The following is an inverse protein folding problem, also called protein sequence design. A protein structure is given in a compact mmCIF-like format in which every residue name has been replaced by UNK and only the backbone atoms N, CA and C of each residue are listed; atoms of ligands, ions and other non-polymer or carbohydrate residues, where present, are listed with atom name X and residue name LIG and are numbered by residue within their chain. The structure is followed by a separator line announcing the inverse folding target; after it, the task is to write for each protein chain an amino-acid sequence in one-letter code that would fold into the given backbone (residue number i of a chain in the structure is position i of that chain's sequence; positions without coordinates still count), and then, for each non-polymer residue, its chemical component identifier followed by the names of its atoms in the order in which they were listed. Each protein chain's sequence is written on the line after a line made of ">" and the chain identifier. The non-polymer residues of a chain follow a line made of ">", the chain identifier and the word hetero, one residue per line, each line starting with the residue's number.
data_IF_812192694215
#
_entry.id   IF_812192694215
#
_cell.length_a   1.000
_cell.length_b   1.000
_cell.length_c   1.000
_cell.angle_alpha   90.00
_cell.angle_beta   90.00
_cell.angle_gamma   90.00
#
_symmetry.space_group_name_H-M   'P 1'
#
loop_
_entity.id
_entity.type
_entity.pdbx_description
1 polymer ?
#
# COMPACT_ATOMS: atom_id res chain seq x y z
N UNK A 1 -12.86 -6.40 22.08
CA UNK A 1 -13.41 -5.64 21.24
C UNK A 1 -12.64 -5.32 20.11
N UNK A 2 -11.26 -5.93 19.92
CA UNK A 2 -10.78 -5.78 18.61
C UNK A 2 -11.28 -7.02 17.07
N UNK A 3 -11.20 -8.28 18.33
CA UNK A 3 -11.76 -9.85 17.20
C UNK A 3 -13.01 -9.32 16.79
N UNK A 4 -14.46 -8.75 17.60
CA UNK A 4 -15.35 -8.98 16.42
C UNK A 4 -15.72 -8.49 15.20
N UNK A 5 -14.89 -7.20 14.65
CA UNK A 5 -14.65 -6.46 13.96
C UNK A 5 -13.75 -6.62 12.41
N UNK A 6 -12.66 -7.62 12.74
CA UNK A 6 -12.42 -8.25 11.74
C UNK A 6 -13.14 -9.52 11.19
N UNK A 7 -13.56 -10.28 12.14
CA UNK A 7 -15.09 -11.73 11.96
C UNK A 7 -16.13 -11.04 11.06
N UNK A 8 -16.24 -9.67 11.43
CA UNK A 8 -17.47 -8.76 10.82
C UNK A 8 -17.21 -8.81 8.90
N UNK A 9 -16.23 -8.46 8.67
CA UNK A 9 -15.93 -8.68 7.02
C UNK A 9 -15.36 -9.91 6.49
N UNK A 10 -14.78 -10.79 7.65
CA UNK A 10 -14.35 -11.85 7.13
C UNK A 10 -15.80 -13.07 6.76
N UNK A 11 -17.35 -12.88 7.32
CA UNK A 11 -18.38 -13.18 7.47
C UNK A 11 -18.72 -13.05 6.35
N UNK A 12 -18.81 -11.33 6.09
CA UNK A 12 -19.55 -11.34 4.95
C UNK A 12 -18.53 -11.80 3.49
N UNK A 13 -17.22 -12.18 3.47
CA UNK A 13 -16.74 -12.19 2.38
C UNK A 13 -17.11 -14.00 2.25
N UNK A 14 -17.13 -15.15 3.24
CA UNK A 14 -17.81 -16.20 3.39
C UNK A 14 -19.30 -16.45 2.80
N UNK A 15 -20.03 -15.07 3.17
CA UNK A 15 -21.57 -15.15 2.56
C UNK A 15 -21.29 -14.85 0.83
N UNK A 16 -21.15 -13.80 0.83
CA UNK A 16 -20.54 -13.59 -0.75
C UNK A 16 -20.18 -14.82 -1.57
N UNK A 17 -19.20 -15.63 -1.44
CA UNK A 17 -18.37 -16.38 -1.79
C UNK A 17 -19.19 -17.93 -2.03
N UNK A 18 -20.72 -17.94 -1.47
CA UNK A 18 -21.10 -18.90 -1.62
C UNK A 18 -22.67 -18.67 -2.27
N UNK A 19 -22.93 -17.68 -2.56
CA UNK A 19 -23.40 -16.51 -3.29
C UNK A 19 -23.65 -17.05 -4.90
N UNK A 20 -24.42 -17.62 -5.21
CA UNK A 20 -24.74 -18.59 -6.99
C UNK A 20 -25.09 -17.19 -7.86
N UNK A 21 -25.21 -16.33 -7.49
CA UNK A 21 -25.91 -15.35 -8.33
C UNK A 21 -25.75 -13.77 -7.96
N UNK A 22 -24.88 -13.08 -8.96
CA UNK A 22 -24.47 -11.51 -9.07
C UNK A 22 -25.49 -10.63 -8.77
N UNK A 23 -27.13 -11.42 -9.43
CA UNK A 23 -28.03 -10.50 -9.64
C UNK A 23 -28.49 -10.05 -8.36
N UNK A 24 -28.33 -10.66 -7.42
CA UNK A 24 -28.71 -9.98 -5.81
C UNK A 24 -27.99 -8.51 -5.30
N UNK A 25 -26.75 -8.76 -5.69
CA UNK A 25 -26.26 -7.59 -5.75
C UNK A 25 -26.42 -6.06 -6.43
N UNK A 26 -27.58 -6.71 -7.31
CA UNK A 26 -27.55 -5.34 -8.75
C UNK A 26 -27.07 -5.76 -9.96
N UNK A 27 -26.16 -6.02 -10.31
CA UNK A 27 -25.64 -6.46 -11.55
C UNK A 27 -26.74 -7.32 -11.97
N UNK A 28 -27.03 -6.48 -13.48
CA UNK A 28 -27.80 -7.10 -14.50
C UNK A 28 -26.82 -8.57 -15.41
N UNK A 29 -27.41 -9.22 -15.11
CA UNK A 29 -27.03 -10.75 -15.23
C UNK A 29 -25.32 -11.23 -14.71
N UNK A 30 -24.81 -12.08 -14.56
CA UNK A 30 -23.58 -12.36 -14.39
C UNK A 30 -22.56 -12.04 -15.32
N UNK A 31 -22.12 -10.41 -14.80
CA UNK A 31 -21.25 -9.86 -15.74
C UNK A 31 -19.90 -10.07 -15.42
N UNK A 32 -19.27 -10.17 -16.35
CA UNK A 32 -17.27 -10.31 -15.83
C UNK A 32 -17.66 -8.62 -15.07
N UNK A 33 -17.99 -7.87 -14.71
CA UNK A 33 -17.76 -7.04 -13.87
C UNK A 33 -18.08 -6.99 -12.18
N UNK A 34 -19.31 -8.09 -12.50
CA UNK A 34 -19.96 -8.38 -11.36
C UNK A 34 -18.94 -9.45 -10.53
N UNK A 35 -18.20 -10.32 -11.40
CA UNK A 35 -17.27 -11.53 -11.43
C UNK A 35 -16.24 -11.23 -10.68
N UNK A 36 -15.33 -10.32 -11.35
CA UNK A 36 -14.35 -9.19 -10.85
C UNK A 36 -14.62 -8.30 -9.32
N UNK A 37 -15.83 -8.18 -8.94
CA UNK A 37 -16.00 -7.28 -8.00
C UNK A 37 -16.25 -8.16 -6.92
N UNK A 38 -16.84 -9.80 -7.06
CA UNK A 38 -16.70 -10.43 -5.97
C UNK A 38 -15.72 -11.34 -5.66
N UNK A 39 -14.94 -11.31 -6.60
CA UNK A 39 -13.49 -12.11 -6.65
C UNK A 39 -12.55 -10.88 -5.64
N UNK A 40 -12.48 -9.81 -6.20
CA UNK A 40 -11.82 -8.78 -5.02
C UNK A 40 -12.44 -8.55 -4.03
N UNK A 41 -14.11 -8.28 -3.48
CA UNK A 41 -14.32 -8.58 -2.11
C UNK A 41 -13.78 -10.06 -1.38
N UNK A 42 -14.28 -11.01 -1.54
CA UNK A 42 -14.55 -12.59 -1.24
C UNK A 42 -12.21 -12.73 -1.09
N UNK A 43 -11.55 -12.40 -2.19
CA UNK A 43 -10.24 -12.45 -1.73
C UNK A 43 -9.11 -11.49 -1.11
N UNK A 44 -10.25 -10.19 -0.72
CA UNK A 44 -9.49 -9.60 -0.41
C UNK A 44 -8.87 -9.54 1.24
N UNK A 45 -7.48 -9.17 1.40
CA UNK A 45 -6.87 -9.63 3.26
C UNK A 45 -7.64 -8.88 4.01
N UNK A 46 -8.27 -7.78 3.85
CA UNK A 46 -9.09 -7.05 4.95
C UNK A 46 -9.75 -6.01 4.30
N UNK A 47 -10.77 -5.37 4.77
CA UNK A 47 -11.45 -4.25 4.62
C UNK A 47 -10.97 -3.16 4.05
N UNK A 48 -9.82 -2.76 4.58
CA UNK A 48 -8.98 -1.26 4.06
C UNK A 48 -8.12 -2.05 2.54
N UNK A 49 -8.02 -3.22 2.24
CA UNK A 49 -6.95 -3.52 0.91
C UNK A 49 -8.42 -3.38 -0.08
N UNK A 50 -9.22 -3.77 0.22
CA UNK A 50 -10.40 -4.03 -0.66
C UNK A 50 -11.07 -2.68 -0.92
N UNK A 51 -10.96 -1.47 0.26
CA UNK A 51 -11.23 -0.35 -0.13
C UNK A 51 -10.25 0.75 -0.81
N UNK A 52 -9.37 0.26 -1.14
CA UNK A 52 -7.78 0.63 -1.84
C UNK A 52 -7.90 -0.14 -3.52
N UNK A 53 -8.09 -1.15 -3.29
CA UNK A 53 -8.01 -2.05 -4.46
C UNK A 53 -8.95 -2.09 -5.69
N UNK A 54 -10.55 -1.73 -4.85
CA UNK A 54 -11.26 -1.61 -5.66
C UNK A 54 -11.63 -0.40 -6.21
N UNK A 55 -11.54 -0.34 -7.63
CA UNK A 55 -12.25 0.97 -8.06
C UNK A 55 -13.72 0.81 -8.57
N UNK A 56 -14.50 1.60 -8.55
CA UNK A 56 -15.78 1.59 -9.54
C UNK A 56 -15.48 0.73 -10.76
N UNK A 57 -16.86 -0.14 -10.47
CA UNK A 57 -17.24 -1.18 -11.87
C UNK A 57 -18.22 -0.39 -12.53
N UNK A 58 -18.87 1.17 -12.49
CA UNK A 58 -20.16 1.15 -13.24
C UNK A 58 -21.29 0.99 -12.34
N UNK A 59 -21.37 -0.16 -11.45
CA UNK A 59 -22.57 -0.53 -10.79
C UNK A 59 -21.85 0.31 -9.39
N UNK A 60 -21.01 -0.47 -8.44
CA UNK A 60 -20.71 0.51 -7.25
C UNK A 60 -19.20 0.80 -7.36
N UNK A 61 -19.08 1.77 -6.03
CA UNK A 61 -17.38 2.02 -5.71
C UNK A 61 -17.46 1.05 -4.38
N UNK A 62 -16.44 0.75 -4.15
CA UNK A 62 -15.95 -0.16 -3.09
C UNK A 62 -16.54 0.22 -1.77
N UNK A 63 -17.24 1.28 -1.36
CA UNK A 63 -18.23 1.83 -0.08
C UNK A 63 -19.37 1.15 -0.27
N UNK A 64 -20.02 1.09 -2.02
CA UNK A 64 -21.82 0.59 -2.27
C UNK A 64 -21.13 -0.50 -2.12
N UNK A 65 -20.63 -1.43 -2.59
CA UNK A 65 -20.73 -2.80 -2.45
C UNK A 65 -20.56 -3.00 -0.97
N UNK A 66 -19.89 -2.46 -0.45
CA UNK A 66 -19.63 -3.37 1.11
C UNK A 66 -21.10 -2.97 1.65
N UNK A 67 -21.75 -2.06 1.33
CA UNK A 67 -23.13 -1.76 1.65
C UNK A 67 -24.10 -2.58 1.43
N UNK A 68 -24.14 -2.81 0.01
CA UNK A 68 -24.80 -3.82 -0.35
C UNK A 68 -24.92 -5.08 -0.10
N UNK A 69 -23.61 -5.98 0.12
CA UNK A 69 -22.83 -7.17 0.81
C UNK A 69 -23.66 -7.18 1.91
N UNK A 70 -23.13 -6.22 3.40
CA UNK A 70 -24.00 -6.38 5.03
C UNK A 70 -25.31 -5.66 4.66
N UNK A 71 -26.07 -5.03 3.91
CA UNK A 71 -27.42 -5.74 3.96
C UNK A 71 -27.83 -6.60 3.72
N UNK A 72 -27.56 -7.35 2.28
CA UNK A 72 -28.04 -8.53 2.43
C UNK A 72 -27.46 -9.87 3.20
N UNK A 73 -26.43 -10.10 3.41
CA UNK A 73 -25.69 -10.73 4.54
C UNK A 73 -26.70 -10.86 5.75
N UNK A 74 -27.13 -9.51 6.52
CA UNK A 74 -28.03 -9.21 7.65
C UNK A 74 -29.19 -9.88 7.13
N UNK A 75 -29.81 -9.46 5.77
CA UNK A 75 -31.19 -10.18 5.76
C UNK A 75 -31.32 -11.82 5.48
N UNK A 76 -29.96 -12.41 5.58
CA UNK A 76 -29.84 -13.99 5.34
C UNK A 76 -29.14 -14.97 6.73
N UNK A 77 -28.07 -13.99 7.58
CA UNK A 77 -27.19 -14.58 8.81
C UNK A 77 -28.28 -14.02 10.23
N UNK A 78 -29.51 -14.24 9.51
CA UNK A 78 -29.85 -13.52 11.24
C UNK A 78 -29.39 -13.73 12.66
N UNK A 79 -28.91 -15.39 12.71
CA UNK A 79 -28.21 -15.92 13.69
C UNK A 79 -26.73 -15.59 14.04
N UNK A 80 -25.98 -15.50 13.16
CA UNK A 80 -24.91 -14.89 13.02
C UNK A 80 -24.85 -13.51 13.49
N UNK A 81 -25.55 -12.66 12.93
CA UNK A 81 -25.45 -11.47 12.98
C UNK A 81 -26.62 -10.80 14.19
N UNK A 82 -27.23 -11.41 14.44
CA UNK A 82 -28.16 -11.23 15.52
C UNK A 82 -28.23 -9.82 16.52
N UNK A 83 -27.22 -9.95 16.83
CA UNK A 83 -26.00 -8.71 17.63
C UNK A 83 -25.71 -7.48 17.08
N UNK A 84 -25.61 -7.32 15.76
CA UNK A 84 -25.01 -6.31 14.67
C UNK A 84 -25.90 -5.25 14.36
N UNK A 85 -26.06 -3.90 15.04
CA UNK A 85 -26.89 -3.15 14.22
C UNK A 85 -26.21 -1.97 13.14
N UNK A 86 -26.80 -1.54 12.40
CA UNK A 86 -26.32 -0.90 11.17
C UNK A 86 -25.71 -0.29 11.70
N UNK A 87 -25.35 1.01 13.04
CA UNK A 87 -24.56 1.46 13.57
C UNK A 87 -22.93 0.56 13.49
N UNK A 88 -22.99 -0.59 13.79
CA UNK A 88 -21.93 -1.21 13.54
C UNK A 88 -21.13 -1.37 12.31
N UNK A 89 -21.74 -1.61 11.37
CA UNK A 89 -21.27 -1.50 10.02
C UNK A 89 -20.88 -0.21 9.34
N UNK A 90 -21.23 1.05 10.14
CA UNK A 90 -21.47 2.48 10.12
C UNK A 90 -20.06 2.35 10.31
N UNK A 91 -19.33 2.22 11.77
CA UNK A 91 -18.47 2.41 12.56
C UNK A 91 -17.17 2.16 11.69
N UNK A 92 -17.40 0.67 11.65
CA UNK A 92 -16.22 -0.44 10.49
C UNK A 92 -15.98 0.63 9.53
N UNK A 93 -17.03 0.68 8.33
CA UNK A 93 -16.75 1.42 7.52
C UNK A 93 -15.67 2.78 7.56
N UNK A 94 -16.66 3.64 8.40
CA UNK A 94 -15.81 5.16 8.73
C UNK A 94 -14.29 4.63 9.35
N UNK A 95 -14.11 3.51 10.27
CA UNK A 95 -12.98 3.75 10.87
C UNK A 95 -11.91 3.72 9.66
N UNK A 96 -12.45 2.02 9.01
CA UNK A 96 -11.45 1.68 7.50
C UNK A 96 -11.28 3.34 6.46
N UNK A 97 -12.23 3.88 6.32
CA UNK A 97 -11.61 5.32 5.38
C UNK A 97 -10.95 5.81 6.01
N UNK A 98 -11.27 6.18 7.32
CA UNK A 98 -10.24 7.40 7.92
C UNK A 98 -8.31 6.49 7.95
N UNK A 99 -8.58 5.33 7.89
CA UNK A 99 -7.42 4.45 8.08
C UNK A 99 -6.69 4.50 5.99
N UNK A 100 -7.29 4.71 5.07
CA UNK A 100 -7.33 4.61 4.23
C UNK A 100 -6.35 5.58 3.32
N UNK A 101 -5.96 7.17 3.81
CA UNK A 101 -4.99 8.09 3.39
C UNK A 101 -3.89 7.91 4.10
N UNK A 102 -4.16 7.50 5.35
CA UNK A 102 -2.46 6.65 6.19
C UNK A 102 -2.10 5.67 5.14
N UNK A 103 -2.98 4.82 4.70
CA UNK A 103 -2.47 3.52 3.83
C UNK A 103 -1.85 4.28 2.37
N UNK A 104 -2.47 5.02 1.74
CA UNK A 104 -2.01 5.42 0.98
C UNK A 104 -0.53 6.04 0.76
N UNK A 105 -0.49 6.81 1.51
CA UNK A 105 0.88 7.46 1.90
C UNK A 105 2.06 6.14 2.45
N UNK A 106 1.40 4.78 3.23
CA UNK A 106 2.62 4.15 3.46
C UNK A 106 2.85 3.53 1.81
N UNK A 107 1.78 2.75 1.32
CA UNK A 107 1.96 2.30 -0.16
C UNK A 107 2.77 3.06 -0.89
N UNK A 108 2.77 4.37 -1.12
CA UNK A 108 3.75 5.13 -1.77
C UNK A 108 4.91 5.23 -1.06
N UNK A 109 5.04 5.20 -0.18
CA UNK A 109 6.41 5.06 0.53
C UNK A 109 7.53 4.76 0.06
N UNK A 110 8.81 5.31 0.03
CA UNK A 110 10.08 4.32 -0.12
C UNK A 110 11.05 4.67 0.50
N UNK A 111 12.07 3.66 0.57
CA UNK A 111 13.37 4.12 1.24
C UNK A 111 14.76 3.63 0.12
N UNK A 112 14.90 5.20 -0.03
CA UNK A 112 16.11 5.05 -1.06
C UNK A 112 17.23 4.87 -0.83
N UNK A 113 18.15 4.48 -1.19
CA UNK A 113 19.81 4.13 -0.54
C UNK A 113 20.36 4.79 -1.65
N UNK A 114 21.16 5.98 -0.64
CA UNK A 114 22.38 6.65 -1.68
C UNK A 114 23.78 5.91 -1.69
N UNK A 115 24.42 6.18 -2.95
CA UNK A 115 25.65 5.00 -2.77
C UNK A 115 26.39 6.13 -3.69
N UNK A 116 28.04 5.88 -3.41
CA UNK A 116 29.18 6.33 -4.47
C UNK A 116 29.19 6.05 -5.74
N UNK A 117 27.92 5.40 -6.71
CA UNK A 117 28.31 4.61 -7.53
C UNK A 117 28.14 6.26 -8.83
N UNK A 118 29.66 5.70 -9.55
CA UNK A 118 30.10 6.05 -10.52
C UNK A 118 30.24 5.29 -11.59
N UNK A 119 29.50 5.96 -12.64
CA UNK A 119 29.21 5.17 -13.91
C UNK A 119 30.54 4.92 -15.23
N UNK A 120 31.55 4.14 -14.43
CA UNK A 120 32.50 4.15 -15.09
C UNK A 120 32.59 3.09 -15.83
N UNK A 121 32.03 1.83 -15.85
CA UNK A 121 32.10 0.42 -17.11
C UNK A 121 30.75 -0.11 -17.18
N UNK A 122 30.25 0.11 -16.48
CA UNK A 122 28.57 -0.94 -16.42
C UNK A 122 27.84 -0.61 -17.70
N UNK A 123 27.23 -1.58 -18.25
CA UNK A 123 26.64 -1.21 -19.60
C UNK A 123 24.74 -0.67 -19.22
N UNK A 124 24.74 0.12 -19.67
CA UNK A 124 22.83 0.99 -19.29
C UNK A 124 22.30 -0.50 -19.02
N UNK A 125 21.83 -1.18 -19.55
CA UNK A 125 20.44 -2.31 -19.22
C UNK A 125 20.95 -2.98 -18.26
N UNK A 126 22.33 -2.78 -17.67
CA UNK A 126 22.50 -3.96 -15.98
C UNK A 126 22.41 -2.84 -15.17
N UNK A 127 22.71 -1.71 -15.22
CA UNK A 127 22.01 -0.38 -14.13
C UNK A 127 20.66 -0.60 -14.46
N UNK A 128 19.74 -0.69 -15.36
CA UNK A 128 17.73 -0.93 -15.51
C UNK A 128 17.69 -1.76 -14.75
N UNK A 129 18.05 -3.00 -15.00
CA UNK A 129 17.85 -4.53 -14.46
C UNK A 129 18.12 -4.47 -13.17
N UNK A 130 19.26 -4.01 -12.29
CA UNK A 130 19.84 -4.07 -10.77
C UNK A 130 18.56 -2.76 -10.08
N UNK A 131 18.05 -1.80 -10.73
CA UNK A 131 17.47 -0.92 -10.19
C UNK A 131 17.07 -0.83 -8.63
N UNK A 132 15.88 -2.29 -8.50
CA UNK A 132 15.29 -2.85 -7.16
C UNK A 132 16.30 -2.99 -5.71
N UNK A 133 17.65 -2.93 -6.24
CA UNK A 133 18.58 -2.93 -5.21
C UNK A 133 19.07 -1.20 -4.51
N UNK A 134 18.22 -0.35 -5.57
CA UNK A 134 18.71 0.86 -4.73
C UNK A 134 18.08 1.55 -4.10
N UNK A 135 16.92 0.53 -3.26
CA UNK A 135 15.72 0.76 -2.78
C UNK A 135 15.29 -0.39 -1.22
N UNK A 136 15.28 -0.14 -0.27
CA UNK A 136 14.98 -1.02 1.10
C UNK A 136 13.25 -1.19 0.56
N UNK A 137 12.91 -2.40 1.06
CA UNK A 137 11.78 -2.77 0.85
C UNK A 137 10.74 -2.93 2.72
N UNK A 138 10.33 -1.77 2.68
CA UNK A 138 9.76 -1.17 4.14
C UNK A 138 8.69 -2.38 3.98
N UNK A 139 8.54 -3.24 5.13
CA UNK A 139 7.67 -4.21 5.59
C UNK A 139 6.39 -3.62 6.24
N UNK A 140 5.97 -2.82 5.11
CA UNK A 140 4.45 -2.58 5.40
C UNK A 140 3.54 -3.32 5.82
N UNK A 141 2.65 -3.97 6.98
CA UNK A 141 1.73 -4.17 7.17
C UNK A 141 0.66 -3.30 7.24
N UNK A 142 -1.03 -4.18 7.09
CA UNK A 142 -2.04 -3.39 7.48
C UNK A 142 -2.19 -2.44 8.96
N UNK A 143 -1.28 -3.00 9.69
CA UNK A 143 -1.07 -2.54 11.29
C UNK A 143 -0.10 -1.04 10.99
N UNK A 144 0.75 -1.14 10.34
CA UNK A 144 1.63 0.13 10.11
C UNK A 144 0.41 1.23 9.69
N UNK A 145 -0.40 1.26 9.13
CA UNK A 145 -1.83 2.50 9.41
C UNK A 145 -1.65 2.83 10.22
N UNK A 146 -1.86 2.34 11.45
CA UNK A 146 -2.21 2.35 12.74
C UNK A 146 -1.44 3.07 13.54
N UNK A 147 0.13 3.36 13.29
CA UNK A 147 1.43 3.52 13.90
C UNK A 147 0.99 5.01 13.17
N UNK A 148 1.77 5.76 14.70
CA UNK A 148 2.03 7.34 14.67
C UNK A 148 3.57 6.81 13.72
N UNK A 149 3.42 8.73 13.38
CA UNK A 149 4.88 9.05 12.48
C UNK A 149 6.12 8.47 13.01
N UNK A 150 6.62 8.17 14.72
CA UNK A 150 6.96 8.62 15.50
C UNK A 150 7.58 6.95 15.36
N UNK A 151 6.46 5.75 15.14
CA UNK A 151 6.79 5.01 15.23
C UNK A 151 6.59 4.24 13.36
N UNK A 152 6.42 4.96 12.66
CA UNK A 152 6.92 4.76 11.08
C UNK A 152 8.21 4.72 11.31
N UNK A 153 9.23 6.42 11.65
CA UNK A 153 10.14 6.28 11.94
C UNK A 153 10.89 5.26 12.49
N UNK A 154 10.67 4.85 13.38
CA UNK A 154 11.58 4.16 14.05
C UNK A 154 11.40 1.85 13.29
N UNK A 155 10.38 2.09 12.63
CA UNK A 155 10.38 0.95 11.52
C UNK A 155 11.59 1.31 10.55
N UNK A 156 11.45 2.72 9.92
CA UNK A 156 12.46 2.81 9.16
C UNK A 156 13.69 2.52 9.25
N UNK A 157 14.45 2.58 10.48
CA UNK A 157 15.13 3.21 11.22
C UNK A 157 15.71 1.49 11.42
N UNK A 158 15.07 0.47 11.65
CA UNK A 158 15.42 -1.10 11.87
C UNK A 158 15.47 -1.24 10.29
N UNK A 159 14.85 -1.49 9.82
CA UNK A 159 14.92 -1.41 8.20
C UNK A 159 16.72 -1.25 7.40
N UNK A 160 16.89 0.04 7.80
CA UNK A 160 18.21 1.02 7.51
C UNK A 160 18.83 0.11 8.15
N UNK A 161 19.61 -0.18 9.05
CA UNK A 161 19.98 -1.15 10.35
C UNK A 161 20.09 -2.79 9.64
N UNK A 162 19.37 -3.12 9.54
CA UNK A 162 19.17 -4.86 8.70
C UNK A 162 19.66 -4.74 7.83
N UNK A 163 19.51 -3.94 6.57
CA UNK A 163 19.69 -3.80 5.38
C UNK A 163 21.03 -3.33 5.18
N UNK A 164 21.52 -2.32 5.99
CA UNK A 164 23.87 -1.85 6.02
C UNK A 164 24.20 -3.22 6.02
N UNK A 165 23.87 -4.36 7.30
CA UNK A 165 23.92 -5.50 8.14
C UNK A 165 24.12 -6.33 6.45
N UNK A 166 22.76 -6.49 6.21
CA UNK A 166 22.23 -7.84 5.25
C UNK A 166 23.60 -7.60 4.25
N UNK A 167 24.01 -6.03 3.66
CA UNK A 167 25.01 -6.12 2.30
C UNK A 167 26.24 -5.79 2.63
N UNK A 168 26.79 -5.86 4.02
CA UNK A 168 27.55 -5.35 4.47
C UNK A 168 28.18 -4.26 3.94
N UNK A 169 27.65 -2.83 4.02
CA UNK A 169 27.65 -1.53 3.27
C UNK A 169 28.37 -1.36 2.55
N UNK A 170 27.29 -2.46 1.41
CA UNK A 170 27.91 -1.98 -0.14
C UNK A 170 26.90 -2.90 -0.63
N UNK A 171 26.34 -2.02 -1.90
CA UNK A 171 25.60 -2.90 -3.04
C UNK A 171 26.13 -3.39 -4.20
N UNK A 172 26.12 -4.22 -4.50
CA UNK A 172 26.96 -5.08 -6.15
C UNK A 172 27.08 -4.47 -6.89
N UNK A 173 26.04 -3.84 -7.65
CA UNK A 173 26.60 -2.78 -8.77
C UNK A 173 26.84 -1.38 -8.32
N UNK A 174 26.45 -1.20 -7.45
CA UNK A 174 26.41 0.77 -7.03
C UNK A 174 27.10 1.37 -6.15
N UNK A 175 27.92 0.08 -5.54
CA UNK A 175 29.24 0.63 -4.44
C UNK A 175 29.15 0.71 -3.19
N UNK A 176 29.22 1.75 -2.20
CA UNK A 176 29.21 2.00 -1.07
C UNK A 176 28.19 2.94 -0.95
N UNK A 177 27.11 2.13 0.36
CA UNK A 177 26.16 2.67 0.58
C UNK A 177 26.52 4.02 1.62
N UNK A 178 26.02 4.85 1.27
CA UNK A 178 26.30 6.53 1.79
C UNK A 178 25.35 6.65 2.99
N UNK A 179 24.23 5.98 2.88
CA UNK A 179 22.96 6.42 3.60
C UNK A 179 21.60 6.46 2.65
N UNK A 180 20.34 6.68 3.60
CA UNK A 180 19.26 6.49 3.47
C UNK A 180 18.27 7.86 2.88
N UNK A 181 17.20 7.33 2.41
CA UNK A 181 16.22 8.54 1.75
C UNK A 181 15.34 8.17 2.16
N UNK A 182 14.24 8.37 3.37
CA UNK A 182 13.22 7.80 3.25
C UNK A 182 11.84 8.62 2.81
N UNK A 183 11.06 8.49 1.91
CA UNK A 183 10.32 9.29 1.14
C UNK A 183 8.80 8.92 1.60
N UNK A 184 8.39 9.67 2.59
CA UNK A 184 6.51 9.78 3.00
C UNK A 184 6.04 11.26 2.76
N UNK A 185 4.85 10.85 2.61
CA UNK A 185 3.78 12.17 2.58
C UNK A 185 4.12 12.86 2.11
N UNK A 186 4.78 13.17 0.86
CA UNK A 186 5.80 14.21 0.22
C UNK A 186 7.27 15.10 0.92
N UNK A 187 6.78 14.43 2.11
CA UNK A 187 8.13 14.46 2.74
C UNK A 187 9.91 13.79 2.56
N UNK A 188 10.74 14.38 3.16
CA UNK A 188 11.93 13.33 2.51
C UNK A 188 12.79 14.03 4.23
N UNK A 189 12.99 12.32 4.02
CA UNK A 189 13.48 11.94 5.54
C UNK A 189 15.32 11.73 5.43
N UNK A 190 16.17 12.21 5.57
CA UNK A 190 17.44 11.61 5.41
C UNK A 190 17.81 11.32 6.84
N UNK A 191 18.57 9.75 6.81
CA UNK A 191 19.23 8.51 7.54
C UNK A 191 20.73 8.72 7.09
N UNK A 192 21.62 8.40 8.22
CA UNK A 192 23.10 8.00 8.10
C UNK A 192 22.82 6.52 8.16
N UNK A 193 24.17 5.84 7.61
CA UNK A 193 23.83 4.15 7.60
C UNK A 193 23.63 3.93 9.37
N UNK A 194 23.95 4.43 10.25
CA UNK A 194 23.10 3.91 11.44
C UNK A 194 22.08 4.44 11.79
N UNK A 195 21.63 4.38 10.59
CA UNK A 195 19.91 4.76 10.91
C UNK A 195 19.62 5.88 11.72
N UNK A 196 20.05 6.73 11.78
CA UNK A 196 20.17 8.19 12.60
C UNK A 196 19.64 9.36 12.07
N UNK A 197 18.34 9.66 11.81
CA UNK A 197 18.13 11.01 10.95
C UNK A 197 19.23 11.88 11.26
N UNK A 198 19.21 12.89 10.03
CA UNK A 198 20.24 14.04 9.80
C UNK A 198 19.56 14.94 9.98
N UNK A 199 19.82 15.95 10.72
CA UNK A 199 19.29 17.03 11.07
C UNK A 199 19.76 17.90 10.12
N UNK A 200 19.03 18.61 8.80
CA UNK A 200 19.24 19.57 8.14
C UNK A 200 20.24 19.33 6.82
N UNK A 201 19.49 18.40 5.58
CA UNK A 201 20.42 17.92 4.71
C UNK A 201 21.20 19.24 4.04
N UNK A 202 22.03 20.07 4.63
CA UNK A 202 22.59 21.20 3.83
C UNK A 202 23.74 20.37 3.25
N UNK A 203 23.54 20.67 1.68
CA UNK A 203 24.60 19.90 0.41
C UNK A 203 24.58 18.59 0.31
N UNK A 204 24.10 17.88 -0.46
CA UNK A 204 24.46 17.21 -1.25
C UNK A 204 23.37 17.00 -2.90
N UNK A 205 23.13 18.00 -3.62
CA UNK A 205 22.72 17.39 -4.57
C UNK A 205 23.58 17.28 -5.71
N UNK A 206 23.25 15.77 -5.50
CA UNK A 206 23.78 15.58 -7.08
C UNK A 206 23.66 13.86 -6.63
N UNK A 207 22.64 13.39 -8.16
CA UNK A 207 22.27 12.01 -8.07
C UNK A 207 20.92 11.83 -8.65
N UNK A 208 20.11 11.81 -7.52
CA UNK A 208 18.65 11.64 -7.52
C UNK A 208 17.63 12.28 -7.95
N UNK A 209 17.84 13.41 -8.38
CA UNK A 209 16.89 14.47 -8.27
C UNK A 209 17.42 14.08 -10.15
N UNK A 210 17.74 13.89 -10.66
CA UNK A 210 18.23 14.33 -12.40
C UNK A 210 17.47 12.77 -12.48
N UNK A 211 17.38 11.69 -11.83
CA UNK A 211 16.97 10.31 -12.02
C UNK A 211 15.44 10.30 -11.73
N UNK A 212 14.99 11.04 -10.61
CA UNK A 212 13.60 11.37 -10.30
C UNK A 212 13.14 12.06 -11.16
N UNK A 213 13.53 13.42 -11.51
CA UNK A 213 12.74 14.30 -12.62
C UNK A 213 12.67 13.74 -13.87
N UNK A 214 13.81 12.80 -14.37
CA UNK A 214 13.21 11.90 -15.45
C UNK A 214 12.17 10.85 -15.19
N UNK A 215 12.19 10.11 -13.81
CA UNK A 215 10.57 9.51 -14.55
C UNK A 215 9.50 10.15 -14.25
N UNK A 216 9.43 11.38 -13.70
CA UNK A 216 8.02 12.11 -13.83
C UNK A 216 8.05 13.11 -14.77
N UNK A 217 9.16 13.21 -16.07
CA UNK A 217 8.81 13.43 -17.31
C UNK A 217 8.50 12.56 -18.53
N UNK A 218 9.11 11.04 -17.90
CA UNK A 218 8.38 10.17 -19.09
C UNK A 218 6.94 9.72 -19.15
N UNK A 219 6.71 9.94 -17.32
CA UNK A 219 5.07 9.11 -17.28
C UNK A 219 4.43 10.02 -17.56
N UNK A 220 4.49 11.46 -17.64
CA UNK A 220 3.58 12.55 -18.08
C UNK A 220 3.71 12.60 -19.72
N UNK A 221 4.86 12.21 -20.69
CA UNK A 221 4.65 12.09 -21.87
C UNK A 221 3.83 11.17 -22.09
N UNK A 222 4.16 9.85 -22.08
CA UNK A 222 2.89 8.60 -22.15
C UNK A 222 1.37 8.74 -22.00
N UNK A 223 1.14 9.74 -20.99
CA UNK A 223 -0.19 9.80 -20.51
C UNK A 223 -0.71 11.13 -22.09
N UNK A 224 0.21 12.17 -22.26
CA UNK A 224 0.03 12.89 -23.22
C UNK A 224 -0.30 12.58 -24.90
N UNK A 225 -0.06 11.19 -25.13
CA UNK A 225 0.49 10.61 -26.35
C UNK A 225 -0.52 9.28 -26.31
N UNK A 226 -1.17 9.23 -25.88
CA UNK A 226 -2.34 7.81 -25.66
C UNK A 226 -3.77 8.10 -25.95
#
# INVERSE_FOLDING_TARGET
>A
MRTLKNELFTAMQQWLAEFDSLKVLGYKHDTKAGERARHKFCNAKHLLHFLYGFRDDGVFNASGLFWRVADLAQEDLEEDFLNLEQSDFEKLLQTHQAWLESYKLLQASKIAIRTDFTRTDIAPFVIEMSRYEQFCKIPLRFESTLLSQDEIIAQVRETILEHFKEHNGRLHIFGEILGYCFIYGGSRLEFDTQGEMIANPQGLVYGLDSQIAKIDIINKQEVANG
#
